data_IF_701642732538
#
_entry.id   IF_701642732538
#
_cell.length_a   1.000
_cell.length_b   1.000
_cell.length_c   1.000
_cell.angle_alpha   90.00
_cell.angle_beta   90.00
_cell.angle_gamma   90.00
#
_symmetry.space_group_name_H-M   'P 1'
#
loop_
_entity.id
_entity.type
_entity.pdbx_description
1 polymer ?
#
# COMPACT_ATOMS: atom_id res chain seq x y z
N UNK A 1 9.70 13.56 13.70
CA UNK A 1 9.31 14.52 12.26
C UNK A 1 9.69 15.75 12.81
N UNK A 2 9.45 16.62 13.69
CA UNK A 2 9.41 18.40 13.52
C UNK A 2 11.19 18.38 13.67
N UNK A 3 12.22 17.55 13.84
CA UNK A 3 13.25 17.88 13.81
C UNK A 3 13.84 17.44 12.43
N UNK A 4 13.34 16.47 11.42
CA UNK A 4 13.22 16.33 9.94
C UNK A 4 15.03 15.01 9.79
N UNK A 5 15.32 14.47 10.92
CA UNK A 5 16.08 13.25 11.26
C UNK A 5 14.87 12.03 11.38
N UNK A 6 15.39 11.35 10.42
CA UNK A 6 14.52 9.65 10.25
C UNK A 6 15.01 8.91 11.40
N UNK A 7 14.43 8.47 11.96
CA UNK A 7 14.66 7.12 13.56
C UNK A 7 14.37 5.92 13.16
N UNK A 8 15.45 4.94 13.61
CA UNK A 8 15.22 3.52 13.11
C UNK A 8 15.01 2.60 15.30
N UNK A 9 14.19 2.79 15.76
CA UNK A 9 13.81 2.38 16.83
C UNK A 9 14.02 0.67 17.36
N UNK A 10 14.54 0.07 17.97
CA UNK A 10 14.82 -1.31 18.42
C UNK A 10 14.73 -1.71 19.65
N UNK A 11 13.77 -2.68 20.25
CA UNK A 11 13.40 -2.72 21.40
C UNK A 11 15.29 -3.62 21.39
N UNK A 12 15.64 -3.57 23.20
CA UNK A 12 16.84 -4.30 23.57
C UNK A 12 16.77 -6.15 22.69
N UNK A 13 15.73 -6.25 23.44
CA UNK A 13 15.36 -8.21 23.09
C UNK A 13 15.95 -8.13 21.15
N UNK A 14 15.58 -6.90 19.97
CA UNK A 14 15.39 -6.90 18.89
C UNK A 14 17.47 -7.31 18.85
N UNK A 15 18.24 -6.77 19.18
CA UNK A 15 19.53 -6.61 19.60
C UNK A 15 20.02 -8.02 19.60
N UNK A 16 19.69 -8.02 21.17
CA UNK A 16 20.71 -9.42 21.88
C UNK A 16 20.27 -10.55 21.91
N UNK A 17 18.54 -10.64 20.97
CA UNK A 17 18.20 -12.41 20.87
C UNK A 17 17.15 -12.70 21.73
N UNK A 18 16.30 -13.33 21.62
CA UNK A 18 15.01 -13.83 22.46
C UNK A 18 14.63 -15.35 21.61
N UNK A 19 14.00 -15.67 22.46
CA UNK A 19 13.60 -17.30 21.95
C UNK A 19 12.54 -17.07 20.85
N UNK A 20 11.83 -15.52 20.81
CA UNK A 20 10.83 -15.14 19.90
C UNK A 20 11.27 -14.32 18.60
N UNK A 21 12.38 -13.97 18.85
CA UNK A 21 12.57 -12.85 17.67
C UNK A 21 13.11 -14.46 16.28
N UNK A 22 13.37 -13.36 15.57
CA UNK A 22 14.03 -13.42 14.48
C UNK A 22 15.44 -14.08 14.48
N UNK A 23 16.28 -15.43 13.58
CA UNK A 23 17.81 -15.46 13.68
C UNK A 23 18.24 -14.07 13.68
N UNK A 24 20.14 -13.86 13.82
CA UNK A 24 20.85 -13.00 13.99
C UNK A 24 20.88 -12.17 12.58
N UNK A 25 20.94 -13.06 11.32
CA UNK A 25 21.35 -12.91 10.03
C UNK A 25 19.88 -11.80 9.41
N UNK A 26 19.04 -12.43 9.61
CA UNK A 26 17.82 -12.22 9.11
C UNK A 26 17.32 -10.70 10.20
N UNK A 27 17.62 -10.63 11.32
CA UNK A 27 17.67 -9.50 12.22
C UNK A 27 18.23 -8.21 11.21
N UNK A 28 19.64 -8.80 11.20
CA UNK A 28 20.72 -7.86 10.73
C UNK A 28 19.89 -6.96 9.39
N UNK A 29 19.39 -8.25 8.42
CA UNK A 29 19.23 -7.84 7.21
C UNK A 29 18.14 -6.37 7.03
N UNK A 30 17.20 -7.11 7.98
CA UNK A 30 16.06 -6.24 7.96
C UNK A 30 16.53 -4.67 8.63
N UNK A 31 16.98 -4.66 9.38
CA UNK A 31 17.59 -3.33 10.30
C UNK A 31 18.75 -2.69 9.38
N UNK A 32 19.43 -3.10 8.55
CA UNK A 32 20.48 -2.23 7.86
C UNK A 32 19.55 -2.37 6.86
N UNK A 33 18.67 -2.35 6.19
CA UNK A 33 17.78 -2.11 4.78
C UNK A 33 17.40 -1.60 5.30
N UNK A 34 16.44 -1.10 6.27
CA UNK A 34 15.58 0.43 6.69
C UNK A 34 16.51 1.00 6.93
N UNK A 35 17.91 1.21 7.28
CA UNK A 35 18.44 2.28 7.73
C UNK A 35 19.47 2.67 6.51
N UNK A 36 19.43 1.41 5.95
CA UNK A 36 19.87 2.11 4.21
C UNK A 36 19.30 3.30 3.81
N UNK A 37 18.29 2.63 3.52
CA UNK A 37 16.72 3.24 3.09
C UNK A 37 16.32 4.93 3.77
N UNK A 38 16.87 4.78 4.89
CA UNK A 38 16.67 6.13 5.58
C UNK A 38 17.32 6.86 5.26
N UNK A 39 18.90 6.68 5.34
CA UNK A 39 19.91 7.48 4.54
C UNK A 39 20.10 8.02 3.50
N UNK A 40 18.82 7.93 3.06
CA UNK A 40 18.64 8.30 1.49
C UNK A 40 18.92 7.02 0.34
N UNK A 41 19.37 5.66 0.23
CA UNK A 41 19.42 4.89 -0.46
C UNK A 41 18.55 3.86 -0.95
N UNK A 42 18.54 3.59 -2.00
CA UNK A 42 17.74 2.70 -2.35
C UNK A 42 17.95 1.08 -2.44
N UNK A 43 17.91 0.56 -1.79
CA UNK A 43 18.24 -0.93 -1.85
C UNK A 43 17.87 -1.98 -2.91
N UNK A 44 16.81 -1.91 -3.61
CA UNK A 44 16.50 -2.32 -4.44
C UNK A 44 15.25 -1.99 -5.92
N UNK A 45 14.74 -2.50 -6.87
CA UNK A 45 14.10 -1.93 -7.77
C UNK A 45 13.29 -3.06 -8.11
N UNK A 46 11.82 -3.20 -8.25
CA UNK A 46 11.22 -4.25 -8.86
C UNK A 46 11.11 -4.06 -10.85
N UNK A 47 11.04 -5.18 -11.27
CA UNK A 47 11.00 -5.26 -12.42
C UNK A 47 8.96 -5.16 -12.77
N UNK A 48 8.37 -5.31 -13.59
CA UNK A 48 7.44 -5.49 -13.92
C UNK A 48 6.13 -4.40 -13.66
N UNK A 49 6.96 -2.97 -12.88
CA UNK A 49 5.98 -1.94 -12.78
C UNK A 49 5.80 -1.36 -14.81
N UNK A 50 4.75 -0.97 -15.08
CA UNK A 50 4.65 0.40 -15.68
C UNK A 50 5.18 1.89 -15.64
N UNK A 51 5.82 2.06 -16.63
CA UNK A 51 6.32 3.91 -17.02
C UNK A 51 5.64 4.44 -16.65
N UNK A 52 5.70 5.76 -15.76
CA UNK A 52 4.71 6.73 -15.77
C UNK A 52 3.26 7.02 -15.16
N UNK A 53 3.54 5.61 -14.63
CA UNK A 53 2.14 5.10 -13.59
C UNK A 53 2.51 5.95 -12.39
N UNK A 54 1.33 6.46 -11.73
CA UNK A 54 1.00 6.35 -10.33
C UNK A 54 0.51 5.84 -9.69
N UNK A 55 1.29 4.75 -8.73
CA UNK A 55 0.47 4.18 -8.11
C UNK A 55 -0.11 4.56 -6.32
N UNK A 56 -1.24 4.34 -6.15
CA UNK A 56 -2.05 5.15 -4.76
C UNK A 56 -2.25 4.09 -4.16
N UNK A 57 -1.98 4.39 -2.47
CA UNK A 57 -2.75 3.62 -1.66
C UNK A 57 -3.16 4.27 -0.86
N UNK A 58 -5.25 4.11 -0.40
CA UNK A 58 -5.38 4.42 0.37
C UNK A 58 -6.06 3.73 1.29
N UNK A 59 -6.09 4.39 2.50
CA UNK A 59 -5.96 3.43 4.08
C UNK A 59 -7.35 4.45 4.75
N UNK A 60 -7.58 4.04 6.05
CA UNK A 60 -7.99 4.74 6.77
C UNK A 60 -7.49 4.59 8.56
N UNK A 61 -7.60 5.81 9.19
CA UNK A 61 -7.25 5.75 10.58
C UNK A 61 -7.65 6.44 11.72
N UNK A 62 -7.60 6.53 12.51
CA UNK A 62 -8.63 7.06 13.64
C UNK A 62 -7.85 7.92 13.83
N UNK A 63 -7.58 9.38 14.25
CA UNK A 63 -6.90 9.91 15.24
C UNK A 63 -6.95 9.96 16.66
N UNK A 64 -5.95 10.06 17.57
CA UNK A 64 -5.98 9.91 19.06
C UNK A 64 -6.77 11.14 19.96
N UNK A 65 -6.73 12.23 18.55
CA UNK A 65 -7.54 13.85 19.08
C UNK A 65 -8.79 13.69 19.29
N UNK A 66 -9.32 12.42 18.41
CA UNK A 66 -10.82 12.70 17.64
C UNK A 66 -11.72 11.02 17.74
N UNK A 67 -11.95 10.97 19.18
CA UNK A 67 -12.84 9.95 18.94
C UNK A 67 -14.27 9.53 18.26
N UNK A 68 -13.78 9.23 17.12
CA UNK A 68 -15.48 8.90 16.54
C UNK A 68 -15.22 9.78 14.94
N UNK A 69 -14.14 10.04 15.00
CA UNK A 69 -13.83 10.61 13.60
C UNK A 69 -12.48 9.78 12.97
N UNK A 70 -12.59 9.59 11.68
CA UNK A 70 -11.52 9.11 11.06
C UNK A 70 -10.97 10.11 10.12
N UNK A 71 -9.77 9.74 9.20
CA UNK A 71 -9.12 10.64 8.87
C UNK A 71 -8.58 9.67 7.94
N UNK A 72 -8.70 10.10 6.53
CA UNK A 72 -7.79 9.63 5.26
C UNK A 72 -6.72 9.56 5.34
N UNK A 73 -6.25 8.38 5.91
CA UNK A 73 -4.38 8.54 4.89
C UNK A 73 -4.31 7.91 3.69
N UNK A 74 -3.21 8.60 3.03
CA UNK A 74 -3.03 8.50 1.59
C UNK A 74 -1.44 8.17 1.58
N UNK A 75 -1.24 7.52 1.04
CA UNK A 75 0.18 7.27 0.75
C UNK A 75 0.26 7.32 -0.68
N UNK A 76 0.80 8.20 -1.39
CA UNK A 76 1.16 7.92 -2.66
C UNK A 76 2.00 7.46 -2.82
N UNK A 77 1.95 6.69 -3.48
CA UNK A 77 2.57 5.21 -3.36
C UNK A 77 3.34 4.59 -4.63
N UNK A 78 4.68 5.17 -4.75
CA UNK A 78 5.60 4.64 -6.05
C UNK A 78 5.14 5.01 -7.30
N UNK A 79 6.12 6.17 -7.71
CA UNK A 79 6.59 5.98 -9.42
C UNK A 79 7.42 4.48 -9.77
N UNK A 80 7.68 4.08 -11.03
CA UNK A 80 8.78 3.38 -11.57
C UNK A 80 9.99 3.11 -10.54
N UNK A 81 10.03 3.79 -10.11
CA UNK A 81 11.57 4.03 -9.28
C UNK A 81 11.85 4.03 -7.83
N UNK A 82 10.62 3.68 -7.32
CA UNK A 82 10.01 3.41 -5.25
C UNK A 82 10.09 4.36 -4.71
N UNK A 83 9.99 5.54 -5.25
CA UNK A 83 9.84 7.02 -4.25
C UNK A 83 8.21 7.34 -3.90
N UNK A 84 8.30 6.92 -2.30
CA UNK A 84 6.48 7.35 -2.13
C UNK A 84 6.72 8.79 -1.08
N UNK A 85 5.71 8.99 -1.45
CA UNK A 85 5.06 10.37 -0.49
C UNK A 85 4.05 10.50 -0.23
N UNK A 86 4.04 10.74 1.13
CA UNK A 86 2.85 10.83 2.17
C UNK A 86 2.06 11.66 1.82
N UNK A 87 0.64 11.88 2.25
CA UNK A 87 -0.33 12.64 1.66
C UNK A 87 -1.46 12.48 3.29
N UNK A 88 -1.83 13.69 3.83
CA UNK A 88 -3.29 13.71 4.76
C UNK A 88 -3.91 14.04 4.44
N UNK A 89 -4.88 13.25 4.10
CA UNK A 89 -6.31 13.58 3.77
C UNK A 89 -7.15 14.29 5.07
N UNK A 90 -8.44 14.39 4.68
CA UNK A 90 -9.20 15.35 5.20
C UNK A 90 -9.90 14.39 6.08
N UNK A 91 -9.89 15.18 7.30
CA UNK A 91 -10.61 14.33 8.65
C UNK A 91 -12.49 14.24 7.99
N UNK A 92 -13.24 13.56 8.30
CA UNK A 92 -14.34 13.25 8.51
C UNK A 92 -15.27 12.77 9.49
N UNK A 93 -16.01 12.82 9.92
CA UNK A 93 -16.99 12.04 10.69
C UNK A 93 -17.34 10.94 10.58
N UNK A 94 -17.24 9.32 11.04
CA UNK A 94 -17.83 8.01 10.48
C UNK A 94 -18.84 7.43 11.15
N UNK A 95 -19.93 7.04 10.53
CA UNK A 95 -20.65 6.45 11.90
C UNK A 95 -20.28 4.61 11.09
N UNK A 96 -19.93 3.46 12.49
CA UNK A 96 -19.44 2.60 12.13
C UNK A 96 -20.96 1.60 11.67
N UNK A 97 -21.77 2.29 11.75
CA UNK A 97 -23.26 1.37 11.62
C UNK A 97 -23.38 1.62 10.01
N UNK A 98 -22.98 2.55 8.87
CA UNK A 98 -23.16 2.77 7.85
C UNK A 98 -22.48 2.04 6.92
N UNK A 99 -21.55 1.12 7.44
CA UNK A 99 -20.61 0.30 6.73
C UNK A 99 -19.14 0.68 6.78
N UNK A 100 -18.40 0.42 5.54
CA UNK A 100 -17.28 1.05 5.45
C UNK A 100 -16.90 2.20 5.30
N UNK A 101 -15.65 3.04 5.66
CA UNK A 101 -15.48 4.05 5.97
C UNK A 101 -15.40 5.01 4.02
N UNK A 102 -15.83 6.26 4.17
CA UNK A 102 -15.91 6.67 2.54
C UNK A 102 -15.61 7.81 2.55
N UNK A 103 -15.36 8.70 1.75
CA UNK A 103 -15.08 9.94 1.34
C UNK A 103 -16.30 10.40 0.29
N UNK A 104 -16.45 12.24 0.82
CA UNK A 104 -17.14 12.62 -0.41
C UNK A 104 -16.78 12.54 -1.96
N UNK A 105 -17.44 13.27 -2.78
CA UNK A 105 -16.60 13.26 -4.08
C UNK A 105 -15.71 14.31 -3.83
N UNK A 106 -16.09 15.80 -3.29
CA UNK A 106 -15.12 16.56 -3.04
C UNK A 106 -13.84 16.36 -2.45
N UNK A 107 -14.10 15.77 -1.07
CA UNK A 107 -13.24 15.17 -0.49
C UNK A 107 -12.17 14.12 -1.54
N UNK A 108 -12.78 13.30 -2.12
CA UNK A 108 -12.04 12.46 -2.80
C UNK A 108 -11.21 13.20 -4.20
N UNK A 109 -12.15 13.91 -4.69
CA UNK A 109 -11.46 15.38 -5.90
C UNK A 109 -10.15 15.56 -5.29
N UNK A 110 -10.38 16.50 -4.23
CA UNK A 110 -8.99 17.26 -3.67
C UNK A 110 -7.90 16.33 -3.27
N UNK A 111 -8.07 14.82 -2.73
CA UNK A 111 -7.36 14.10 -2.64
C UNK A 111 -6.39 13.51 -3.59
N UNK A 112 -6.74 12.97 -4.41
CA UNK A 112 -6.33 12.93 -5.74
C UNK A 112 -5.80 13.74 -6.68
N UNK A 113 -6.35 15.20 -6.59
CA UNK A 113 -5.30 16.40 -7.43
C UNK A 113 -4.55 16.21 -6.73
N UNK A 114 -3.96 16.57 -5.23
CA UNK A 114 -3.28 16.89 -4.07
C UNK A 114 -2.06 15.33 -4.72
N UNK A 115 -2.16 14.23 -4.85
CA UNK A 115 -1.18 12.99 -5.48
C UNK A 115 -1.02 13.24 -7.18
N UNK A 116 -1.89 14.14 -7.66
CA UNK A 116 -0.91 14.00 -9.01
C UNK A 116 -0.27 15.39 -8.70
N UNK A 117 -0.66 16.52 -8.01
CA UNK A 117 0.29 17.85 -7.62
C UNK A 117 1.88 17.57 -7.16
N UNK A 118 1.90 16.58 -6.71
CA UNK A 118 2.83 15.85 -5.88
C UNK A 118 3.76 15.23 -6.93
N UNK A 119 3.05 14.17 -7.52
CA UNK A 119 3.77 13.29 -8.76
C UNK A 119 4.66 14.47 -9.60
N UNK A 120 3.71 15.25 -9.69
CA UNK A 120 4.11 16.13 -10.98
C UNK A 120 5.18 17.51 -10.64
N UNK A 121 5.35 18.00 -9.57
CA UNK A 121 6.52 18.52 -8.84
C UNK A 121 7.49 17.63 -8.91
N UNK A 122 7.96 16.23 -8.05
CA UNK A 122 8.86 14.91 -8.32
C UNK A 122 9.07 14.67 -9.67
N UNK A 123 8.07 14.76 -10.69
CA UNK A 123 8.33 14.10 -12.22
C UNK A 123 8.94 14.90 -13.39
N UNK A 124 8.57 16.63 -13.02
CA UNK A 124 8.28 17.29 -13.86
C UNK A 124 7.50 16.61 -15.46
N UNK A 125 6.46 15.99 -14.84
CA UNK A 125 5.53 15.69 -16.12
C UNK A 125 4.10 14.96 -15.32
N UNK A 126 2.99 14.84 -15.66
CA UNK A 126 2.03 13.96 -15.23
C UNK A 126 2.20 12.75 -15.72
N UNK A 127 1.14 12.01 -14.83
CA UNK A 127 1.61 10.74 -15.11
C UNK A 127 0.76 10.12 -15.93
N UNK A 128 1.06 9.17 -16.63
CA UNK A 128 0.20 8.85 -18.04
C UNK A 128 -1.36 7.80 -17.60
N UNK A 129 -0.87 6.65 -16.00
CA UNK A 129 -1.84 5.97 -15.86
C UNK A 129 -1.40 6.46 -14.42
N UNK A 130 -2.70 6.48 -13.74
CA UNK A 130 -2.94 6.21 -12.46
C UNK A 130 -3.93 5.15 -11.35
N UNK A 131 -3.13 4.16 -10.87
CA UNK A 131 -3.89 3.30 -10.31
C UNK A 131 -4.04 3.25 -9.14
N UNK A 132 -5.54 2.92 -8.60
CA UNK A 132 -5.78 3.62 -7.20
C UNK A 132 -6.08 2.26 -6.37
N UNK A 133 -5.38 1.85 -5.54
CA UNK A 133 -5.49 0.31 -4.18
C UNK A 133 -6.42 1.20 -3.24
N UNK A 134 -7.73 1.29 -2.66
CA UNK A 134 -8.03 1.22 -1.92
C UNK A 134 -8.26 0.40 -0.55
N UNK A 135 -8.16 0.40 0.54
CA UNK A 135 -8.74 -0.68 1.58
C UNK A 135 -9.97 -1.07 2.07
N UNK A 136 -11.22 -0.44 1.54
CA UNK A 136 -12.16 -0.60 1.59
C UNK A 136 -12.85 -0.37 0.12
N UNK A 137 -14.29 -0.68 -0.44
CA UNK A 137 -15.09 -0.70 -1.11
C UNK A 137 -15.10 0.55 -1.45
N UNK A 138 -15.19 1.32 -2.93
CA UNK A 138 -15.53 3.02 -2.94
C UNK A 138 -16.66 2.74 -2.90
N UNK A 139 -17.19 4.01 -3.24
CA UNK A 139 -18.89 4.59 -3.26
C UNK A 139 -18.46 5.62 -4.53
N UNK A 140 -20.18 5.35 -5.35
CA UNK A 140 -20.40 6.14 -6.12
C UNK A 140 -19.68 7.45 -6.11
N UNK A 141 -19.71 8.46 -5.28
CA UNK A 141 -19.44 9.54 -5.02
C UNK A 141 -17.82 9.55 -5.00
N UNK A 142 -17.08 8.66 -4.21
CA UNK A 142 -15.58 8.99 -4.27
C UNK A 142 -14.99 8.71 -6.29
N UNK A 143 -15.84 7.54 -6.58
CA UNK A 143 -15.67 7.60 -8.07
C UNK A 143 -15.75 8.38 -8.78
N UNK A 144 -16.54 9.32 -8.32
CA UNK A 144 -16.63 10.62 -9.66
C UNK A 144 -16.14 11.26 -9.30
N UNK A 145 -15.85 11.73 -8.05
CA UNK A 145 -15.02 12.74 -7.51
C UNK A 145 -13.35 12.15 -7.99
N UNK A 146 -12.77 10.66 -7.86
CA UNK A 146 -11.43 10.92 -8.54
C UNK A 146 -11.51 10.77 -9.99
N UNK A 147 -12.47 10.25 -10.48
CA UNK A 147 -12.87 10.47 -12.00
C UNK A 147 -12.41 12.43 -12.49
N UNK A 148 -13.18 13.03 -11.50
CA UNK A 148 -12.88 14.62 -11.88
C UNK A 148 -11.89 14.84 -11.64
N UNK A 149 -11.18 14.25 -10.59
CA UNK A 149 -9.61 15.05 -10.36
C UNK A 149 -8.74 14.92 -11.96
N UNK A 150 -9.15 13.49 -12.43
CA UNK A 150 -8.14 12.36 -13.73
C UNK A 150 -8.68 13.27 -14.72
N UNK A 151 -9.46 13.94 -14.72
CA UNK A 151 -10.12 14.24 -16.10
C UNK A 151 -9.20 15.97 -16.69
N UNK A 152 -8.12 16.44 -15.95
CA UNK A 152 -6.86 17.50 -15.95
C UNK A 152 -5.96 16.55 -16.73
N UNK A 153 -5.85 15.63 -17.59
CA UNK A 153 -4.77 15.41 -18.52
C UNK A 153 -4.01 13.69 -17.89
N UNK A 154 -4.84 12.95 -17.10
CA UNK A 154 -4.27 11.26 -16.95
C UNK A 154 -5.78 10.79 -18.18
N UNK A 155 -5.16 9.89 -19.06
CA UNK A 155 -6.33 9.02 -20.04
C UNK A 155 -6.19 7.60 -19.54
N UNK A 156 -5.36 7.15 -18.54
CA UNK A 156 -5.77 6.08 -17.96
C UNK A 156 -5.87 5.72 -16.81
N UNK A 157 -6.82 5.40 -16.14
CA UNK A 157 -6.82 4.94 -14.27
C UNK A 157 -7.25 3.20 -14.37
N UNK A 158 -7.14 2.84 -13.17
CA UNK A 158 -7.70 2.10 -12.33
C UNK A 158 -8.21 2.20 -11.04
N UNK A 159 -9.52 1.62 -10.81
CA UNK A 159 -9.60 1.88 -9.08
C UNK A 159 -10.11 0.27 -8.55
N UNK A 160 -9.03 0.16 -7.53
CA UNK A 160 -9.08 -1.45 -7.11
C UNK A 160 -9.25 -1.37 -6.03
N UNK A 161 -10.66 -1.72 -5.27
CA UNK A 161 -10.60 -2.28 -4.03
C UNK A 161 -10.09 -3.37 -3.31
N UNK A 162 -9.35 -3.54 -2.38
CA UNK A 162 -8.20 -4.58 -1.84
C UNK A 162 -9.05 -5.31 -0.43
N UNK A 163 -8.99 -6.30 -0.24
CA UNK A 163 -10.01 -6.82 1.16
C UNK A 163 -9.16 -8.01 1.58
N UNK A 164 -8.84 -8.65 2.47
CA UNK A 164 -8.43 -9.97 3.01
C UNK A 164 -9.95 -10.78 2.62
N UNK A 165 -9.53 -11.95 1.76
CA UNK A 165 -10.28 -13.09 1.63
C UNK A 165 -10.89 -13.84 2.56
N UNK A 166 -12.46 -14.36 2.50
CA UNK A 166 -13.35 -15.01 3.92
C UNK A 166 -12.69 -16.47 2.67
N UNK A 167 -12.28 -16.88 1.33
CA UNK A 167 -12.23 -17.52 0.96
C UNK A 167 -11.02 -18.37 0.88
N UNK A 168 -10.71 -19.32 0.34
CA UNK A 168 -9.39 -20.38 0.35
C UNK A 168 -9.68 -21.33 -0.54
N UNK A 169 -8.92 -21.09 -2.03
CA UNK A 169 -8.70 -22.17 -2.56
C UNK A 169 -7.67 -22.80 -2.14
N UNK A 170 -7.92 -24.25 -2.58
CA UNK A 170 -6.42 -25.06 -2.49
C UNK A 170 -6.18 -26.18 -4.04
N UNK A 171 -4.79 -26.06 -3.83
CA UNK A 171 -4.16 -26.92 -5.17
C UNK A 171 -4.22 -28.57 -4.45
N UNK A 172 -4.59 -29.08 -5.67
CA UNK A 172 -3.81 -30.23 -5.31
C UNK A 172 -2.55 -30.79 -5.39
N UNK A 173 -2.10 -31.70 -4.33
CA UNK A 173 -1.13 -31.67 -3.55
C UNK A 173 -0.92 -31.45 -2.30
N UNK A 174 0.52 -31.60 -1.97
CA UNK A 174 0.86 -31.31 -0.57
C UNK A 174 1.04 -29.43 -0.46
N UNK A 175 1.59 -28.72 -1.46
CA UNK A 175 1.98 -27.52 -1.48
C UNK A 175 0.81 -26.62 -1.59
N UNK A 176 0.85 -25.30 -1.04
CA UNK A 176 -0.34 -24.34 -0.92
C UNK A 176 -0.48 -23.77 -2.73
N UNK A 177 -1.28 -22.76 -2.97
CA UNK A 177 -1.50 -22.43 -3.93
C UNK A 177 -0.30 -21.47 -4.37
N UNK A 178 0.34 -21.32 -5.35
CA UNK A 178 1.64 -20.99 -6.19
C UNK A 178 1.62 -19.04 -5.72
N UNK A 179 2.26 -18.73 -4.79
CA UNK A 179 2.05 -16.95 -5.16
C UNK A 179 2.41 -16.50 -6.69
N UNK A 180 1.34 -15.51 -7.01
CA UNK A 180 0.82 -15.06 -8.38
C UNK A 180 -0.13 -15.59 -8.34
N UNK A 181 -1.20 -17.00 -7.94
CA UNK A 181 -2.58 -17.30 -8.51
C UNK A 181 -3.65 -16.53 -8.16
N UNK A 182 -3.78 -15.93 -9.57
CA UNK A 182 -5.53 -15.04 -9.66
C UNK A 182 -6.87 -15.69 -10.14
N UNK A 183 -7.66 -16.02 -9.31
CA UNK A 183 -8.66 -16.88 -9.64
C UNK A 183 -10.17 -15.84 -9.60
N UNK A 184 -10.74 -15.41 -11.17
CA UNK A 184 -11.80 -14.70 -10.98
C UNK A 184 -12.83 -15.37 -10.36
N UNK A 185 -13.66 -14.79 -9.39
CA UNK A 185 -15.10 -15.05 -8.80
C UNK A 185 -16.37 -14.96 -9.25
N UNK A 186 -15.83 -13.62 -9.93
CA UNK A 186 -17.54 -13.04 -10.23
C UNK A 186 -16.76 -11.94 -11.43
N UNK A 187 -17.26 -11.68 -12.13
CA UNK A 187 -17.16 -9.92 -12.98
C UNK A 187 -16.25 -8.86 -12.35
N UNK A 188 -15.14 -8.57 -12.74
CA UNK A 188 -14.66 -7.44 -12.34
C UNK A 188 -14.09 -7.92 -10.50
N UNK A 189 -14.14 -9.19 -10.00
CA UNK A 189 -13.99 -9.78 -8.55
C UNK A 189 -13.04 -10.84 -8.73
N UNK A 190 -11.79 -10.65 -7.82
CA UNK A 190 -10.80 -11.61 -7.57
C UNK A 190 -10.01 -11.81 -6.92
N UNK A 191 -9.80 -13.01 -6.52
CA UNK A 191 -9.18 -13.67 -5.62
C UNK A 191 -7.22 -13.87 -5.99
N UNK A 192 -6.59 -13.34 -5.41
CA UNK A 192 -5.19 -13.04 -5.20
C UNK A 192 -4.39 -13.74 -4.61
N UNK A 193 -3.41 -14.87 -4.54
CA UNK A 193 -2.40 -15.66 -3.73
C UNK A 193 -0.77 -14.93 -3.87
N UNK A 194 -0.71 -13.65 -3.13
CA UNK A 194 0.54 -12.84 -2.68
C UNK A 194 1.06 -13.47 -2.14
N UNK A 195 0.58 -14.56 -1.10
CA UNK A 195 1.11 -15.32 -0.67
C UNK A 195 1.12 -16.95 -0.79
N UNK A 196 2.47 -17.27 -1.07
CA UNK A 196 1.96 -19.29 -1.67
C UNK A 196 3.02 -19.30 -1.75
N UNK A 197 3.21 -20.93 -2.11
CA UNK A 197 4.69 -21.59 -2.24
C UNK A 197 4.79 -20.94 -3.69
N UNK A 198 6.16 -20.75 -3.50
CA UNK A 198 7.45 -20.15 -4.07
C UNK A 198 8.50 -21.12 -4.94
N UNK A 199 8.30 -21.99 -6.16
CA UNK A 199 8.68 -22.74 -6.91
C UNK A 199 10.74 -22.09 -6.52
N UNK A 200 11.18 -21.50 -6.54
CA UNK A 200 12.38 -20.54 -6.30
C UNK A 200 12.81 -21.09 -5.59
N UNK A 201 11.87 -21.18 -4.16
CA UNK A 201 12.22 -21.11 -2.48
C UNK A 201 12.14 -22.26 -2.20
N UNK A 202 11.70 -23.22 -3.16
CA UNK A 202 11.05 -24.45 -2.72
C UNK A 202 10.18 -24.84 -1.88
N UNK A 203 9.67 -23.34 -1.04
CA UNK A 203 8.99 -23.61 -0.04
C UNK A 203 7.87 -22.40 0.16
N UNK A 204 7.04 -22.46 1.17
CA UNK A 204 6.10 -21.56 1.72
C UNK A 204 6.19 -20.72 2.50
N UNK A 205 7.17 -19.71 2.41
CA UNK A 205 7.37 -18.42 3.91
C UNK A 205 6.34 -17.90 4.47
N UNK A 206 5.59 -18.69 4.95
CA UNK A 206 4.48 -18.41 6.14
C UNK A 206 4.28 -19.34 6.77
N UNK A 207 3.53 -18.91 8.48
CA UNK A 207 3.34 -20.04 9.41
C UNK A 207 2.00 -20.60 8.89
N UNK A 208 1.06 -20.09 8.58
CA UNK A 208 -0.62 -20.44 8.20
C UNK A 208 -0.65 -20.85 6.94
N UNK A 209 -2.24 -21.53 6.60
CA UNK A 209 -2.67 -21.91 5.42
C UNK A 209 -2.62 -20.06 4.33
N UNK A 210 -1.81 -20.44 3.44
CA UNK A 210 -2.36 -18.64 2.81
C UNK A 210 -3.23 -18.18 2.57
N UNK A 211 -3.53 -16.78 3.23
CA UNK A 211 -4.95 -16.27 3.12
C UNK A 211 -4.72 -15.44 1.94
N UNK A 212 -5.56 -15.31 0.94
CA UNK A 212 -5.41 -14.68 -0.49
C UNK A 212 -6.34 -13.31 -0.13
N UNK A 213 -5.73 -12.37 -0.74
CA UNK A 213 -6.39 -11.13 -0.52
C UNK A 213 -7.97 -11.19 -2.20
N UNK A 214 -8.95 -10.92 -1.65
CA UNK A 214 -9.71 -10.26 -2.64
C UNK A 214 -9.46 -8.80 -3.51
N UNK A 215 -9.93 -8.92 -4.71
CA UNK A 215 -9.93 -7.50 -4.85
C UNK A 215 -11.34 -7.31 -5.84
N UNK A 216 -11.89 -6.31 -6.19
CA UNK A 216 -12.51 -6.04 -7.17
C UNK A 216 -12.32 -4.42 -7.64
N UNK A 217 -12.09 -4.43 -8.93
CA UNK A 217 -11.99 -3.77 -10.01
C UNK A 217 -12.89 -2.91 -10.27
N UNK A 218 -12.91 -1.86 -9.44
CA UNK A 218 -14.40 -0.88 -9.91
C UNK A 218 -14.76 -0.30 -10.91
N UNK A 219 -13.90 0.43 -11.41
CA UNK A 219 -13.27 1.16 -13.07
C UNK A 219 -11.88 1.27 -13.51
N UNK A 220 -12.04 0.89 -14.64
CA UNK A 220 -10.83 1.22 -15.45
C UNK A 220 -10.78 0.76 -16.50
N UNK A 221 -9.53 0.45 -17.15
CA UNK A 221 -9.21 -0.21 -18.63
C UNK A 221 -8.23 -1.30 -18.39
N UNK A 222 -7.35 -1.04 -17.16
CA UNK A 222 -6.39 -2.25 -17.49
C UNK A 222 -6.55 -3.95 -17.44
N UNK A 223 -5.89 -4.25 -18.27
CA UNK A 223 -6.24 -5.81 -18.07
C UNK A 223 -6.26 -6.74 -16.68
N UNK A 224 -7.03 -7.52 -16.33
CA UNK A 224 -6.31 -8.47 -15.63
C UNK A 224 -4.85 -8.55 -15.29
N UNK A 225 -4.60 -9.48 -16.52
CA UNK A 225 -3.06 -10.11 -16.08
C UNK A 225 -2.14 -8.83 -15.63
N UNK A 226 -2.52 -7.32 -15.84
CA UNK A 226 -1.60 -6.83 -15.87
C UNK A 226 -1.96 -6.05 -14.32
N UNK A 227 -2.53 -5.55 -13.66
CA UNK A 227 -3.27 -5.07 -12.62
C UNK A 227 -2.77 -6.51 -11.34
N UNK A 228 -2.76 -8.01 -11.99
CA UNK A 228 -2.56 -8.29 -11.26
C UNK A 228 -0.75 -8.58 -10.79
N UNK A 229 -0.15 -8.38 -12.13
CA UNK A 229 1.54 -8.62 -12.18
C UNK A 229 2.10 -6.79 -11.26
N UNK A 230 1.45 -6.10 -11.90
CA UNK A 230 1.81 -4.73 -10.72
C UNK A 230 1.63 -5.07 -9.43
N UNK A 231 0.44 -5.85 -9.06
CA UNK A 231 0.20 -5.65 -7.63
C UNK A 231 1.50 -6.48 -6.95
N UNK A 232 1.42 -8.01 -7.41
CA UNK A 232 2.56 -9.12 -7.64
C UNK A 232 3.88 -8.17 -7.07
N UNK A 233 4.32 -7.11 -8.19
CA UNK A 233 5.58 -6.42 -7.98
C UNK A 233 5.36 -5.42 -6.85
N UNK A 234 4.44 -4.61 -6.46
CA UNK A 234 4.31 -4.25 -5.13
C UNK A 234 4.40 -4.51 -4.31
N UNK A 235 4.61 -5.97 -3.86
CA UNK A 235 4.27 -6.46 -2.82
C UNK A 235 5.55 -6.70 -2.42
N UNK A 236 6.78 -6.41 -3.45
CA UNK A 236 8.25 -6.94 -3.26
C UNK A 236 8.68 -5.84 -2.76
N UNK A 237 7.98 -4.52 -2.61
CA UNK A 237 8.83 -3.55 -2.91
C UNK A 237 8.59 -2.54 -1.40
N UNK A 238 8.39 -3.80 -0.47
CA UNK A 238 8.64 -3.25 1.36
C UNK A 238 10.02 -2.85 1.76
N UNK A 239 10.79 -1.83 1.85
CA UNK A 239 12.32 -1.66 2.03
C UNK A 239 12.59 -1.80 3.49
N UNK A 240 11.58 -2.42 4.56
CA UNK A 240 11.18 -2.41 5.64
C UNK A 240 11.87 -3.59 6.18
N UNK A 241 11.78 -4.61 5.45
CA UNK A 241 12.59 -6.26 5.73
C UNK A 241 13.11 -6.72 4.59
N UNK A 242 13.69 -7.49 4.63
CA UNK A 242 14.44 -8.15 3.68
C UNK A 242 14.17 -9.42 3.19
N UNK A 243 12.79 -9.92 3.55
CA UNK A 243 12.01 -10.58 3.40
C UNK A 243 11.81 -10.79 1.26
N UNK A 244 11.44 -11.99 0.92
CA UNK A 244 11.20 -11.66 -0.36
C UNK A 244 10.28 -11.19 -1.13
N UNK A 245 9.02 -11.09 -0.24
CA UNK A 245 7.80 -10.52 -0.53
C UNK A 245 6.94 -10.14 1.12
N UNK A 246 6.07 -9.11 0.80
CA UNK A 246 5.34 -8.90 1.91
C UNK A 246 3.54 -9.31 1.50
N UNK A 247 2.97 -8.97 2.20
CA UNK A 247 1.09 -10.17 2.03
C UNK A 247 0.56 -8.91 1.78
N UNK A 248 0.84 -7.70 1.74
CA UNK A 248 -0.29 -6.35 1.19
C UNK A 248 0.82 -5.72 0.42
N UNK A 249 0.56 -5.38 -0.96
CA UNK A 249 0.95 -4.17 -1.60
C UNK A 249 2.06 -3.32 -1.11
N UNK A 250 2.98 -2.34 -1.20
CA UNK A 250 3.67 -1.46 -0.24
C UNK A 250 3.01 -0.33 -0.65
N UNK A 251 1.61 0.07 -1.40
CA UNK A 251 0.63 0.87 -1.40
C UNK A 251 -0.27 1.08 -0.43
N UNK A 252 -1.15 0.43 0.09
CA UNK A 252 -2.07 -0.15 1.50
C UNK A 252 -1.11 -0.73 2.10
N UNK A 253 0.12 -1.32 2.35
CA UNK A 253 0.95 -1.55 3.64
C UNK A 253 1.18 -0.06 4.53
N UNK A 254 2.20 0.56 3.47
CA UNK A 254 2.32 2.26 3.56
C UNK A 254 1.63 2.93 3.87
N UNK A 255 0.34 3.55 3.19
CA UNK A 255 -0.84 4.16 3.80
C UNK A 255 -1.28 3.26 5.37
N UNK A 256 -1.18 2.51 5.55
CA UNK A 256 -1.65 2.15 6.94
C UNK A 256 -0.98 2.50 7.59
N UNK A 257 0.61 2.40 7.79
CA UNK A 257 1.92 2.26 8.81
C UNK A 257 2.18 3.93 9.20
N UNK A 258 1.16 4.67 8.05
CA UNK A 258 1.47 6.33 8.20
C UNK A 258 0.27 6.40 8.92
N UNK A 259 -0.92 6.05 8.52
CA UNK A 259 -2.10 6.18 9.47
C UNK A 259 -2.01 5.87 10.76
N UNK A 260 -1.22 5.04 11.21
CA UNK A 260 -1.03 4.38 12.32
C UNK A 260 -0.12 5.76 13.18
N UNK A 261 0.93 5.95 12.42
CA UNK A 261 2.18 7.34 12.87
C UNK A 261 1.66 8.58 13.00
N UNK A 262 0.64 8.87 12.10
CA UNK A 262 -0.46 9.90 12.05
C UNK A 262 -1.37 10.46 12.92
N UNK A 263 -1.70 9.38 13.79
CA UNK A 263 -2.91 8.83 14.81
C UNK A 263 -2.19 9.94 15.73
N UNK A 264 -0.63 9.26 15.92
CA UNK A 264 0.22 9.81 16.97
C UNK A 264 0.00 11.38 16.99
N UNK A 265 0.33 12.28 15.85
CA UNK A 265 1.03 13.00 15.94
C UNK A 265 -0.22 14.37 15.70
N UNK A 266 0.19 15.39 16.62
CA UNK A 266 -0.81 16.58 17.03
C UNK A 266 -0.86 17.45 15.38
N UNK A 267 -2.20 17.88 15.39
CA UNK A 267 -2.98 18.92 14.01
C UNK A 267 -2.14 19.30 13.61
N UNK A 268 -1.59 20.34 14.74
CA UNK A 268 -0.15 21.42 14.58
C UNK A 268 0.92 20.79 14.16
N UNK A 269 1.43 19.68 13.80
CA UNK A 269 2.30 19.40 13.00
C UNK A 269 1.87 18.89 11.76
N UNK A 270 2.93 19.60 10.57
CA UNK A 270 2.67 19.49 9.34
C UNK A 270 3.77 18.45 9.16
N UNK A 271 3.35 17.35 8.33
CA UNK A 271 3.96 15.66 8.09
C UNK A 271 5.56 15.71 7.32
N UNK A 272 6.13 15.38 7.33
CA UNK A 272 7.21 14.95 6.15
C UNK A 272 6.46 14.25 5.36
N UNK A 273 7.35 14.61 4.07
CA UNK A 273 6.50 13.98 2.88
C UNK A 273 6.85 12.80 2.29
N UNK A 274 8.44 12.67 2.56
CA UNK A 274 8.49 11.41 2.16
C UNK A 274 8.74 10.13 3.31
N UNK A 275 8.71 8.98 2.70
CA UNK A 275 8.53 7.53 3.43
C UNK A 275 9.64 7.23 4.36
N UNK A 276 10.56 7.90 3.76
CA UNK A 276 11.90 7.41 4.92
C UNK A 276 11.62 7.73 6.20
N UNK A 277 10.97 8.79 6.63
CA UNK A 277 10.56 9.40 8.11
C UNK A 277 9.08 8.42 8.86
N UNK A 278 8.45 7.43 8.06
CA UNK A 278 7.45 6.66 8.19
C UNK A 278 7.77 4.97 8.20
N UNK A 279 8.82 4.45 7.84
CA UNK A 279 9.24 3.59 8.18
C UNK A 279 10.40 3.34 9.35
#
# INVERSE_FOLDING_TARGET
>A
MRVGLPTQLAWPSALEGAANVQDDATRAWNFCTALYYKAGGVPWRVDGLARNTCYVGISFFQPIDAIGELQASMAQAFSDRGEGTVLRGSRFRWDRTQGPPRLSAEASEDLLRSVLTQYEVHHRQKPARVVVYKSSAFSPEELTGMEAALADGVSYYDFLSIAPSSIRFLRVGREPPLRGTAIQIAPKRFIMYTRGYVPYLKLYPGMRIPRPMQLTHERGSGSVKELMSELLALTRMNWNSADFASAEPITLAFSRNVGLILSELPANIEPQTSFRYYM
#
